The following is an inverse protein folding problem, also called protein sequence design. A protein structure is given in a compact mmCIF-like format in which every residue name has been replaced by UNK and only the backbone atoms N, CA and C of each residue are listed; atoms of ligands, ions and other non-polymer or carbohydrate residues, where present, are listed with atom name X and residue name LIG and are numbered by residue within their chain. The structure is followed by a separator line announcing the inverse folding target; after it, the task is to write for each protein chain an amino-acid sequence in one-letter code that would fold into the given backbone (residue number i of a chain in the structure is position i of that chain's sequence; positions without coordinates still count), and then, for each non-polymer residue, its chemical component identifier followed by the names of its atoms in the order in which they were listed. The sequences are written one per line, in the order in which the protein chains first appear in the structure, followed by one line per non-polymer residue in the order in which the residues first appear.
data_IF_775288501899
#
_entry.id   IF_775288501899
#
_cell.length_a   1.000
_cell.length_b   1.000
_cell.length_c   1.000
_cell.angle_alpha   90.00
_cell.angle_beta   90.00
_cell.angle_gamma   90.00
#
_symmetry.space_group_name_H-M   'P 1'
#
loop_
_entity.id
_entity.type
_entity.pdbx_description
1 polymer ?
#
# COMPACT_ATOMS: atom_id res chain seq x y z
N UNK A 1 28.74 10.26 -4.56
CA UNK A 1 27.51 10.09 -5.40
C UNK A 1 26.24 10.92 -4.34
N UNK A 2 25.34 9.93 -3.56
CA UNK A 2 24.53 9.86 -3.06
C UNK A 2 24.06 11.41 -2.62
N UNK A 3 25.09 12.00 -2.00
CA UNK A 3 24.99 13.05 -1.08
C UNK A 3 24.24 14.39 -1.97
N UNK A 4 24.57 14.51 -3.33
CA UNK A 4 23.67 15.27 -3.93
C UNK A 4 22.43 15.37 -4.64
N UNK A 5 21.74 14.21 -4.65
CA UNK A 5 20.52 13.61 -5.26
C UNK A 5 19.32 13.30 -3.65
N UNK A 6 20.38 14.10 -2.51
CA UNK A 6 19.25 13.69 -1.30
C UNK A 6 18.77 15.12 -0.80
N UNK A 7 17.49 15.16 -0.74
CA UNK A 7 17.17 16.59 0.26
C UNK A 7 17.53 16.77 1.81
N UNK A 8 17.70 17.16 2.31
CA UNK A 8 17.79 16.95 3.82
C UNK A 8 19.28 16.07 4.39
N UNK A 9 19.99 15.77 3.17
CA UNK A 9 21.48 14.89 3.99
C UNK A 9 22.12 15.39 4.70
N UNK A 10 22.97 16.42 4.57
CA UNK A 10 23.72 17.24 5.53
C UNK A 10 22.94 17.60 6.72
N UNK A 11 22.03 18.10 7.05
CA UNK A 11 21.33 18.64 8.26
C UNK A 11 20.95 17.07 8.86
N UNK A 12 20.29 15.78 8.11
CA UNK A 12 20.58 14.90 8.82
C UNK A 12 21.82 13.75 9.53
N UNK A 13 22.57 14.08 8.84
CA UNK A 13 24.09 13.69 8.95
C UNK A 13 24.40 14.75 10.65
N UNK A 14 24.16 15.44 10.68
CA UNK A 14 24.71 16.45 11.44
C UNK A 14 24.28 16.27 12.72
N UNK A 15 22.86 15.23 12.83
CA UNK A 15 22.13 15.32 14.35
C UNK A 15 22.57 13.58 14.72
N UNK A 16 22.98 12.79 13.34
CA UNK A 16 23.43 11.54 13.79
C UNK A 16 24.72 11.50 14.86
N UNK A 17 25.51 12.61 14.57
CA UNK A 17 26.52 13.16 15.89
C UNK A 17 26.45 13.18 16.92
N UNK A 18 24.98 13.65 17.24
CA UNK A 18 24.92 13.35 18.45
C UNK A 18 24.29 12.59 19.35
N UNK A 19 24.42 11.42 18.89
CA UNK A 19 23.94 9.88 19.28
C UNK A 19 24.62 9.29 20.07
N UNK A 20 24.50 9.21 21.43
CA UNK A 20 25.84 8.55 22.53
C UNK A 20 25.12 7.45 22.18
N UNK A 21 26.32 6.50 21.78
CA UNK A 21 26.00 5.14 21.33
C UNK A 21 26.02 4.39 22.75
N UNK A 22 26.67 4.71 23.90
CA UNK A 22 26.63 4.02 25.42
C UNK A 22 24.95 3.89 25.98
N UNK A 23 24.91 5.21 25.56
CA UNK A 23 22.96 5.74 26.27
C UNK A 23 22.20 4.70 25.48
N UNK A 24 22.28 4.37 24.01
CA UNK A 24 21.75 3.67 23.30
C UNK A 24 21.50 2.10 23.91
N UNK A 25 22.77 1.80 24.01
CA UNK A 25 23.18 0.27 24.77
C UNK A 25 22.50 0.18 26.12
N UNK A 26 22.25 1.10 27.04
CA UNK A 26 21.66 1.05 28.31
C UNK A 26 20.10 1.33 27.88
N UNK A 27 19.01 2.13 27.30
CA UNK A 27 18.19 1.49 26.67
C UNK A 27 17.29 0.36 26.00
N UNK A 28 18.26 -0.14 24.98
CA UNK A 28 17.73 -1.16 24.23
C UNK A 28 18.42 -2.42 25.26
N UNK A 29 19.54 -2.48 26.10
CA UNK A 29 20.08 -3.50 26.55
C UNK A 29 20.96 -4.09 25.61
N UNK A 30 21.27 -3.85 24.43
CA UNK A 30 22.18 -4.18 23.47
C UNK A 30 23.28 -3.70 23.47
N UNK A 31 24.76 -4.57 23.73
CA UNK A 31 25.76 -3.64 24.08
C UNK A 31 26.24 -2.99 22.75
N UNK A 32 26.71 -1.89 23.39
CA UNK A 32 27.44 -1.05 22.05
C UNK A 32 28.40 -1.47 21.19
N UNK A 33 29.27 -2.62 21.73
CA UNK A 33 30.00 -2.87 20.56
C UNK A 33 29.26 -3.62 19.33
N UNK A 34 28.05 -4.19 19.71
CA UNK A 34 27.21 -5.39 19.01
C UNK A 34 26.65 -4.28 18.03
N UNK A 35 26.19 -3.25 18.30
CA UNK A 35 25.51 -2.10 17.56
C UNK A 35 26.74 -1.93 16.44
N UNK A 36 27.96 -1.57 16.95
CA UNK A 36 29.21 -1.04 15.89
C UNK A 36 29.27 -2.09 15.24
N UNK A 37 29.39 -3.38 15.76
CA UNK A 37 29.48 -4.21 14.85
C UNK A 37 28.46 -4.78 13.59
N UNK A 38 27.01 -4.56 14.33
CA UNK A 38 26.10 -4.53 12.93
C UNK A 38 26.12 -3.71 12.03
N UNK A 39 26.53 -2.38 12.47
CA UNK A 39 26.47 -1.18 11.62
C UNK A 39 27.65 -1.78 10.37
N UNK A 40 29.15 -2.10 10.65
CA UNK A 40 29.87 -2.69 10.12
C UNK A 40 29.46 -3.45 9.12
N UNK A 41 28.87 -4.58 9.54
CA UNK A 41 28.42 -6.09 8.52
C UNK A 41 27.83 -5.18 7.57
N UNK A 42 26.27 -4.73 8.25
CA UNK A 42 25.48 -4.14 7.39
C UNK A 42 26.28 -3.29 5.74
N UNK A 43 27.19 -2.49 6.63
CA UNK A 43 27.75 -1.65 5.43
C UNK A 43 28.58 -2.47 4.47
N UNK A 44 29.28 -3.70 5.18
CA UNK A 44 30.78 -3.53 4.17
C UNK A 44 30.31 -5.53 4.40
N UNK A 45 29.55 -5.90 4.65
CA UNK A 45 29.32 -7.37 4.91
C UNK A 45 30.14 -8.16 5.42
N UNK A 46 30.82 -8.01 5.93
CA UNK A 46 32.26 -7.91 7.09
C UNK A 46 32.16 -7.96 8.66
N UNK A 47 32.32 -8.93 9.24
CA UNK A 47 32.33 -8.97 10.39
C UNK A 47 33.56 -7.69 11.54
N UNK A 48 34.54 -7.41 10.66
CA UNK A 48 35.60 -6.33 11.41
C UNK A 48 35.63 -5.53 10.03
N UNK A 49 35.70 -3.79 10.25
CA UNK A 49 35.95 -2.69 9.94
C UNK A 49 37.11 -3.22 8.80
N UNK A 50 36.76 -2.91 7.25
CA UNK A 50 38.03 -3.71 5.95
C UNK A 50 38.92 -2.46 6.60
N UNK A 51 40.02 -2.73 6.13
CA UNK A 51 41.47 -1.43 5.97
C UNK A 51 41.12 -1.08 4.98
N UNK A 52 40.79 -1.09 3.98
CA UNK A 52 40.55 -0.88 2.20
C UNK A 52 38.80 -0.86 1.88
N UNK A 53 38.87 0.13 0.93
CA UNK A 53 37.44 0.22 0.09
C UNK A 53 37.65 -0.59 -1.02
N UNK A 54 37.01 -1.50 -1.30
CA UNK A 54 37.20 -2.40 -2.76
C UNK A 54 36.43 -1.02 -3.77
N UNK A 55 37.24 -0.56 -4.91
CA UNK A 55 36.98 -0.33 -6.17
C UNK A 55 35.76 0.12 -6.64
N UNK A 56 34.65 -0.92 -6.37
CA UNK A 56 33.49 -0.99 -7.01
C UNK A 56 32.36 -0.75 -5.40
N UNK A 57 32.74 -0.69 -4.36
CA UNK A 57 32.89 -0.22 -3.31
C UNK A 57 32.06 -1.70 -2.57
N UNK A 58 31.20 -2.16 -1.47
CA UNK A 58 30.86 -3.19 -0.89
C UNK A 58 29.78 -3.56 -1.65
N UNK A 59 29.61 -5.10 -1.45
CA UNK A 59 27.87 -5.66 -1.71
C UNK A 59 26.60 -4.79 -0.96
N UNK A 60 25.64 -4.11 -1.31
CA UNK A 60 24.42 -3.84 -0.41
C UNK A 60 24.15 -4.69 0.15
N UNK A 61 23.42 -3.80 1.01
CA UNK A 61 22.86 -4.96 2.26
C UNK A 61 21.32 -4.48 1.83
N UNK A 62 20.59 -5.59 2.46
CA UNK A 62 18.76 -5.32 2.34
C UNK A 62 18.35 -4.97 3.86
N UNK A 63 17.07 -4.64 3.79
CA UNK A 63 16.58 -4.48 5.11
C UNK A 63 15.26 -4.97 4.63
N UNK A 64 14.84 -6.33 5.12
CA UNK A 64 13.74 -6.79 5.57
C UNK A 64 13.22 -6.72 6.29
N UNK A 65 12.06 -6.03 6.63
CA UNK A 65 11.19 -6.01 7.75
C UNK A 65 9.29 -5.68 7.55
N UNK A 66 8.73 -6.20 8.55
CA UNK A 66 7.37 -6.57 9.19
C UNK A 66 6.83 -5.27 9.43
N UNK A 67 7.53 -4.09 9.98
CA UNK A 67 6.34 -3.12 11.07
C UNK A 67 5.39 -2.58 10.37
N UNK A 68 5.23 -2.72 8.85
CA UNK A 68 4.14 -1.65 7.97
C UNK A 68 2.76 -2.99 7.85
N UNK A 69 3.27 -4.04 8.68
CA UNK A 69 1.71 -5.04 9.45
C UNK A 69 1.65 -4.27 10.78
N UNK A 70 1.51 -3.88 11.17
CA UNK A 70 0.88 -3.62 12.55
C UNK A 70 -0.17 -3.94 12.78
N UNK A 71 -0.31 -5.09 13.52
CA UNK A 71 -1.73 -5.66 14.64
C UNK A 71 -1.91 -4.56 15.75
N UNK A 72 -2.69 -4.46 16.30
CA UNK A 72 -3.18 -3.87 17.27
C UNK A 72 -1.98 -4.36 18.71
N UNK A 73 -1.09 -5.74 18.44
CA UNK A 73 -0.80 -6.30 19.36
C UNK A 73 0.97 -6.17 18.93
N UNK A 74 1.28 -5.46 17.99
CA UNK A 74 2.59 -5.55 17.48
C UNK A 74 3.81 -4.52 18.55
N UNK A 75 4.86 -5.83 18.95
CA UNK A 75 5.54 -5.37 20.52
C UNK A 75 6.46 -3.66 19.61
N UNK A 76 6.01 -3.02 18.47
CA UNK A 76 7.30 -2.50 17.72
C UNK A 76 6.08 -0.60 18.52
N UNK A 77 6.87 -0.29 19.05
CA UNK A 77 6.21 0.89 19.59
C UNK A 77 5.71 2.41 18.74
N UNK A 78 6.80 2.56 17.90
CA UNK A 78 6.52 3.16 16.82
C UNK A 78 7.01 3.14 15.18
N UNK A 79 6.15 2.16 14.94
CA UNK A 79 6.45 1.36 13.21
C UNK A 79 6.96 2.13 12.46
N UNK A 80 6.42 3.56 12.45
CA UNK A 80 6.42 4.32 11.18
C UNK A 80 7.61 5.08 11.36
N UNK A 81 8.50 5.75 12.43
CA UNK A 81 9.39 5.93 12.90
C UNK A 81 10.59 4.51 12.76
N UNK A 82 10.29 3.59 13.04
CA UNK A 82 11.14 2.30 12.54
C UNK A 82 11.43 2.18 11.06
N UNK A 83 10.09 2.55 10.18
CA UNK A 83 10.16 1.97 8.94
C UNK A 83 11.21 3.42 8.45
N UNK A 84 10.79 4.53 8.68
CA UNK A 84 11.29 5.83 8.25
C UNK A 84 12.98 5.30 8.73
N UNK A 85 13.32 4.80 10.16
CA UNK A 85 15.00 5.15 10.09
C UNK A 85 15.52 3.75 9.16
N UNK A 86 14.75 3.03 8.91
CA UNK A 86 15.08 1.65 7.59
C UNK A 86 15.47 2.89 6.97
N UNK A 87 14.59 3.74 5.87
CA UNK A 87 14.46 4.19 4.89
C UNK A 87 16.02 5.22 4.82
N UNK A 88 16.42 5.82 5.98
CA UNK A 88 17.30 6.79 6.04
C UNK A 88 18.85 5.79 6.20
N UNK A 89 18.48 4.87 6.54
CA UNK A 89 20.01 3.54 6.76
C UNK A 89 20.11 3.28 5.42
N UNK A 90 19.30 2.88 4.49
CA UNK A 90 19.06 2.38 3.12
C UNK A 90 19.97 3.48 2.39
N UNK A 91 19.40 5.05 2.44
CA UNK A 91 19.55 5.89 1.90
C UNK A 91 21.10 6.72 2.07
N UNK A 92 21.44 6.17 3.62
CA UNK A 92 22.93 6.79 4.21
C UNK A 92 23.74 6.05 3.51
N UNK A 93 23.97 4.59 3.34
CA UNK A 93 24.43 3.49 2.49
C UNK A 93 24.76 3.35 1.44
N UNK A 94 23.73 4.07 0.79
CA UNK A 94 24.00 3.90 -0.87
C UNK A 94 23.93 2.50 -1.62
N UNK A 95 22.57 1.77 -0.34
CA UNK A 95 21.78 0.77 -0.99
C UNK A 95 20.80 1.33 -1.73
N UNK A 96 20.25 2.22 -1.78
CA UNK A 96 18.93 2.24 -2.65
C UNK A 96 19.57 2.22 -4.09
N UNK A 97 18.74 1.16 -4.74
CA UNK A 97 18.76 1.43 -6.73
C UNK A 97 19.64 0.53 -6.81
N UNK A 98 20.58 -0.71 -6.21
CA UNK A 98 21.33 -1.72 -6.44
C UNK A 98 20.69 -2.67 -6.20
N UNK A 99 21.29 -4.19 -6.97
CA UNK A 99 20.56 -5.32 -6.93
C UNK A 99 21.17 -5.95 -5.84
N UNK A 100 20.38 -6.59 -4.98
CA UNK A 100 20.51 -7.05 -3.42
C UNK A 100 20.63 -5.95 -2.32
N UNK A 101 20.45 -4.73 -2.79
CA UNK A 101 20.11 -3.57 -1.87
C UNK A 101 18.66 -3.09 -1.43
N UNK A 102 18.34 -2.38 -1.19
CA UNK A 102 16.80 -1.78 -0.74
C UNK A 102 16.27 -2.14 0.81
N UNK A 103 15.24 -1.97 0.33
CA UNK A 103 14.31 -1.84 1.55
C UNK A 103 13.36 -2.90 1.40
N UNK A 104 12.84 -4.31 1.90
CA UNK A 104 11.15 -4.93 1.52
C UNK A 104 10.42 -4.69 2.63
N UNK A 105 9.76 -4.04 3.16
CA UNK A 105 8.96 -3.45 3.67
C UNK A 105 7.35 -4.86 3.31
N UNK A 106 7.20 -6.21 4.05
CA UNK A 106 6.65 -7.12 3.88
C UNK A 106 5.29 -6.35 4.69
N UNK A 107 3.98 -6.64 3.79
CA UNK A 107 2.71 -6.19 4.21
C UNK A 107 1.98 -7.41 4.61
N UNK A 108 0.91 -7.19 4.72
CA UNK A 108 0.05 -8.25 5.82
C UNK A 108 -0.56 -8.92 4.21
N UNK A 109 -1.83 -8.49 4.26
CA UNK A 109 -2.51 -9.24 3.38
C UNK A 109 -2.38 -9.19 1.80
N UNK A 110 -2.52 -10.34 1.32
CA UNK A 110 -2.76 -10.54 0.04
C UNK A 110 -2.92 -9.46 -0.76
N UNK A 111 -2.37 -8.96 -1.60
CA UNK A 111 -2.93 -7.67 -2.43
C UNK A 111 -3.26 -6.42 -2.06
N UNK A 112 -2.17 -6.16 -0.81
CA UNK A 112 -2.31 -4.85 0.14
C UNK A 112 -1.52 -4.01 -0.90
N UNK A 113 -0.30 -4.54 -1.62
CA UNK A 113 0.32 -3.61 -2.55
C UNK A 113 -0.83 -3.17 -3.84
N UNK A 114 -1.30 -4.03 -4.26
CA UNK A 114 -2.55 -3.69 -5.04
C UNK A 114 -3.50 -2.82 -5.06
N UNK A 115 -3.86 -2.72 -3.12
CA UNK A 115 -4.81 -2.03 -2.82
C UNK A 115 -4.63 -0.59 -2.59
N UNK A 116 -3.46 -0.26 -2.38
CA UNK A 116 -2.59 0.46 -2.06
C UNK A 116 -2.45 1.53 -3.81
N UNK A 117 -2.15 0.67 -4.74
CA UNK A 117 -1.68 0.79 -5.91
C UNK A 117 -2.99 1.96 -6.49
N UNK A 118 -4.07 0.98 -6.47
CA UNK A 118 -5.66 1.22 -7.10
C UNK A 118 -6.17 2.24 -6.30
N UNK A 119 -5.71 3.04 -5.07
CA UNK A 119 -6.28 4.32 -4.54
C UNK A 119 -6.94 4.18 -3.14
N UNK A 120 -7.16 2.42 -2.80
CA UNK A 120 -7.96 2.24 -1.64
C UNK A 120 -7.26 3.25 -0.34
N UNK A 121 -7.67 4.55 -0.18
CA UNK A 121 -7.22 5.16 0.72
C UNK A 121 -8.09 6.43 0.41
N UNK A 122 -8.04 7.17 1.51
CA UNK A 122 -9.00 8.62 2.01
C UNK A 122 -8.32 9.80 0.69
N UNK A 123 -6.90 9.62 1.01
CA UNK A 123 -6.59 10.93 0.16
C UNK A 123 -5.53 11.02 -1.15
N UNK A 124 -5.80 9.82 -1.51
CA UNK A 124 -4.78 9.06 -3.05
C UNK A 124 -5.74 8.37 -3.99
N UNK A 125 -5.69 9.37 -5.14
CA UNK A 125 -6.36 8.43 -6.68
C UNK A 125 -5.28 7.26 -6.66
N UNK A 126 -5.59 6.40 -7.22
CA UNK A 126 -4.94 5.21 -8.51
C UNK A 126 -3.73 5.77 -9.07
N UNK A 127 -2.68 5.69 -8.70
CA UNK A 127 -0.84 5.83 -9.14
C UNK A 127 -0.71 6.39 -8.06
N UNK A 128 -1.10 6.69 -6.53
CA UNK A 128 -0.39 7.31 -5.63
C UNK A 128 -0.78 9.32 -5.78
N UNK A 129 -1.59 9.33 -6.67
CA UNK A 129 -1.37 11.18 -6.75
C UNK A 129 -2.24 11.58 -5.47
N UNK A 130 -2.05 12.62 -5.02
CA UNK A 130 -2.94 13.31 -3.88
C UNK A 130 -4.23 13.53 -4.41
N UNK A 131 -5.31 13.42 -3.61
CA UNK A 131 -6.43 13.71 -3.97
C UNK A 131 -6.92 15.23 -4.17
N UNK A 132 -5.90 15.99 -3.61
CA UNK A 132 -5.65 17.58 -3.64
C UNK A 132 -5.44 17.95 -5.17
N UNK A 133 -4.30 17.14 -5.76
CA UNK A 133 -4.16 17.80 -7.15
C UNK A 133 -4.76 17.63 -7.87
N UNK A 134 -5.14 18.76 -8.80
CA UNK A 134 -6.47 19.23 -9.59
C UNK A 134 -5.88 18.40 -10.91
N UNK A 135 -4.30 18.23 -11.67
CA UNK A 135 -4.09 17.89 -12.50
C UNK A 135 -4.26 16.66 -12.42
N UNK A 136 -4.01 15.54 -11.79
CA UNK A 136 -4.57 14.00 -11.62
C UNK A 136 -6.04 13.93 -11.51
N UNK A 137 -6.96 14.67 -10.50
CA UNK A 137 -8.63 14.49 -10.55
C UNK A 137 -9.01 14.97 -12.00
N UNK A 138 -8.83 15.61 -13.10
CA UNK A 138 -8.88 15.95 -14.33
C UNK A 138 -8.70 15.05 -14.94
N UNK A 139 -7.56 14.40 -14.61
CA UNK A 139 -6.99 12.78 -15.69
C UNK A 139 -8.35 11.53 -15.73
N UNK A 140 -8.81 11.36 -14.15
CA UNK A 140 -9.61 10.59 -14.05
C UNK A 140 -11.12 11.19 -14.03
N UNK A 141 -11.47 12.57 -13.79
CA UNK A 141 -12.83 13.25 -14.24
C UNK A 141 -13.21 12.83 -15.72
N UNK A 142 -12.14 13.15 -16.87
CA UNK A 142 -12.65 13.00 -18.05
C UNK A 142 -12.69 11.41 -18.17
N UNK A 143 -12.40 10.45 -17.97
CA UNK A 143 -12.68 8.89 -18.18
C UNK A 143 -13.60 8.88 -17.61
N UNK A 144 -13.72 9.00 -16.44
CA UNK A 144 -15.50 8.61 -15.69
C UNK A 144 -16.59 9.64 -15.77
N UNK A 145 -16.49 10.86 -16.36
CA UNK A 145 -18.10 12.04 -16.87
C UNK A 145 -18.90 11.38 -17.60
N UNK A 146 -18.08 10.32 -18.57
CA UNK A 146 -18.66 9.74 -19.47
C UNK A 146 -19.99 8.66 -19.38
N UNK A 147 -20.13 8.40 -18.34
CA UNK A 147 -20.66 7.16 -17.57
C UNK A 147 -22.16 6.93 -17.01
N UNK A 148 -21.90 8.79 -16.19
CA UNK A 148 -22.81 8.99 -15.15
C UNK A 148 -24.33 9.50 -16.65
N UNK A 149 -25.70 8.61 -16.47
CA UNK A 149 -26.86 9.43 -16.72
C UNK A 149 -27.55 10.42 -16.13
N UNK A 150 -26.95 10.86 -15.16
CA UNK A 150 -26.96 11.78 -13.94
C UNK A 150 -26.13 12.98 -13.92
N UNK A 151 -24.61 13.06 -14.80
CA UNK A 151 -23.87 14.03 -14.79
C UNK A 151 -23.22 13.45 -13.89
N UNK A 152 -21.85 12.72 -13.64
CA UNK A 152 -20.51 13.11 -12.57
C UNK A 152 -19.68 14.58 -12.96
N UNK A 153 -20.29 15.15 -12.23
CA UNK A 153 -19.42 16.58 -12.42
C UNK A 153 -17.98 16.92 -11.91
N UNK A 154 -17.67 16.28 -10.66
CA UNK A 154 -16.45 16.30 -10.24
C UNK A 154 -15.96 15.13 -8.77
N UNK A 155 -14.54 15.03 -8.82
CA UNK A 155 -14.11 14.20 -8.18
C UNK A 155 -13.97 15.12 -6.27
N UNK A 156 -13.78 14.67 -5.52
CA UNK A 156 -13.84 15.28 -3.91
C UNK A 156 -12.51 16.09 -4.02
N UNK A 157 -12.26 17.28 -3.57
CA UNK A 157 -10.78 18.25 -3.68
C UNK A 157 -11.03 18.25 -2.28
N UNK A 158 -11.08 17.27 -1.39
CA UNK A 158 -9.90 16.74 -0.07
C UNK A 158 -10.11 15.10 0.52
N UNK A 159 -9.37 14.95 1.27
CA UNK A 159 -9.43 13.80 1.64
C UNK A 159 -10.64 13.28 2.88
N UNK A 160 -11.07 12.18 2.58
CA UNK A 160 -12.43 11.14 3.14
C UNK A 160 -11.68 11.32 4.43
N UNK A 161 -12.22 10.37 5.71
CA UNK A 161 -12.29 10.07 6.59
C UNK A 161 -10.83 8.69 6.74
N UNK A 162 -10.29 8.63 7.61
CA UNK A 162 -9.18 7.42 7.53
C UNK A 162 -9.65 6.43 8.55
N UNK A 163 -9.73 4.86 8.60
CA UNK A 163 -10.05 4.11 9.46
C UNK A 163 -10.00 4.46 11.25
N UNK A 164 -8.82 4.44 11.28
CA UNK A 164 -8.87 5.41 12.32
C UNK A 164 -9.19 6.81 13.25
N UNK A 165 -9.85 7.09 12.48
CA UNK A 165 -11.23 8.51 12.65
C UNK A 165 -12.68 7.94 12.90
N UNK A 166 -12.71 7.11 11.64
CA UNK A 166 -13.79 6.49 11.43
C UNK A 166 -14.99 6.15 12.57
N UNK A 167 -14.14 5.53 13.64
CA UNK A 167 -15.42 5.65 15.03
C UNK A 167 -15.89 6.83 14.98
N UNK A 168 -14.93 7.77 15.47
CA UNK A 168 -15.32 9.43 15.80
C UNK A 168 -16.09 10.05 14.81
N UNK A 169 -16.00 10.20 13.74
CA UNK A 169 -16.85 10.62 12.74
C UNK A 169 -18.35 9.78 12.54
N UNK A 170 -18.30 8.44 12.93
CA UNK A 170 -20.01 7.66 13.09
C UNK A 170 -20.35 8.14 14.41
N UNK A 171 -19.72 8.28 15.64
CA UNK A 171 -20.26 8.96 17.15
C UNK A 171 -20.64 10.09 16.60
N UNK A 172 -19.80 10.86 16.01
CA UNK A 172 -20.44 12.68 15.96
C UNK A 172 -21.68 12.95 14.54
N UNK A 173 -22.04 11.68 14.11
CA UNK A 173 -23.06 11.69 13.19
C UNK A 173 -22.51 12.13 11.57
N UNK A 174 -20.86 12.61 11.78
CA UNK A 174 -20.34 12.95 10.10
C UNK A 174 -20.43 11.39 9.19
N UNK A 175 -20.61 10.54 9.55
CA UNK A 175 -21.09 9.27 8.94
C UNK A 175 -22.30 8.76 9.50
N UNK A 176 -23.26 8.69 8.68
CA UNK A 176 -24.81 7.72 8.74
C UNK A 176 -24.76 6.42 7.99
N UNK A 177 -24.00 6.43 6.73
CA UNK A 177 -24.01 5.10 6.24
C UNK A 177 -22.45 4.64 6.14
N UNK A 178 -22.61 3.39 5.85
CA UNK A 178 -21.36 2.82 4.86
C UNK A 178 -21.65 1.17 4.35
N UNK A 179 -20.00 1.28 3.75
CA UNK A 179 -20.41 0.14 2.84
C UNK A 179 -18.99 -0.48 3.31
N UNK A 180 -18.96 -1.68 3.86
CA UNK A 180 -17.87 -2.52 4.35
C UNK A 180 -18.01 -3.97 3.34
N UNK A 181 -16.81 -3.86 2.62
CA UNK A 181 -16.30 -5.42 2.11
C UNK A 181 -15.42 -6.00 3.44
N UNK A 182 -15.98 -7.04 4.14
CA UNK A 182 -15.24 -7.54 4.76
C UNK A 182 -14.67 -8.89 4.75
N UNK A 183 -13.34 -8.82 5.76
CA UNK A 183 -12.23 -9.42 4.69
C UNK A 183 -12.12 -11.12 6.00
N UNK A 184 -11.44 -12.15 5.42
CA UNK A 184 -10.91 -13.14 5.94
C UNK A 184 -10.89 -13.18 7.44
N UNK A 185 -10.31 -11.77 8.24
CA UNK A 185 -9.37 -11.52 9.18
C UNK A 185 -11.06 -11.71 10.28
N UNK A 186 -12.19 -10.84 9.55
CA UNK A 186 -13.30 -10.73 10.24
C UNK A 186 -14.49 -11.64 10.29
N UNK A 187 -13.66 -12.76 9.81
CA UNK A 187 -14.98 -14.10 9.45
C UNK A 187 -15.43 -14.78 11.23
N UNK A 188 -14.79 -14.27 12.24
CA UNK A 188 -15.10 -15.15 13.34
C UNK A 188 -15.11 -14.15 14.21
N UNK A 189 -14.14 -13.25 14.52
CA UNK A 189 -14.06 -12.33 15.73
C UNK A 189 -14.43 -10.91 15.17
N UNK A 190 -14.66 -9.69 16.33
CA UNK A 190 -14.31 -8.59 15.97
C UNK A 190 -12.69 -8.51 16.25
N UNK A 191 -12.23 -7.96 15.24
CA UNK A 191 -10.70 -7.47 15.83
C UNK A 191 -10.48 -6.01 15.93
N UNK A 192 -11.35 -5.39 15.61
CA UNK A 192 -11.35 -3.76 16.27
C UNK A 192 -12.99 -3.58 16.87
N UNK A 193 -13.04 -3.53 18.48
CA UNK A 193 -14.26 -3.40 19.12
C UNK A 193 -15.09 -2.48 19.27
N UNK A 194 -13.65 -0.97 19.47
CA UNK A 194 -14.45 0.28 19.67
C UNK A 194 -15.03 0.69 17.95
N UNK A 195 -14.14 -0.10 16.51
CA UNK A 195 -14.82 0.40 15.32
C UNK A 195 -16.19 -0.37 15.32
N UNK A 196 -16.40 -1.87 15.60
CA UNK A 196 -17.29 -2.30 15.72
C UNK A 196 -18.96 -1.81 16.63
N UNK A 197 -18.71 -1.21 17.56
CA UNK A 197 -19.54 -0.69 18.38
C UNK A 197 -19.89 0.55 17.59
N UNK A 198 -19.28 1.44 16.82
CA UNK A 198 -19.42 2.43 16.30
C UNK A 198 -20.09 2.18 14.71
N UNK A 199 -19.82 0.93 14.27
CA UNK A 199 -20.95 0.73 13.04
C UNK A 199 -22.01 0.57 13.60
N UNK A 200 -22.48 0.29 14.50
CA UNK A 200 -23.94 -0.42 15.44
C UNK A 200 -24.72 1.00 15.54
N UNK A 201 -23.74 1.75 15.00
CA UNK A 201 -24.66 3.19 15.20
C UNK A 201 -25.17 4.44 14.18
N UNK A 202 -24.72 3.40 12.92
CA UNK A 202 -25.42 3.71 11.81
C UNK A 202 -26.80 3.60 10.97
N UNK A 203 -27.08 4.56 10.53
CA UNK A 203 -28.60 4.25 9.78
C UNK A 203 -28.72 3.33 9.10
N UNK A 204 -27.30 3.42 8.28
CA UNK A 204 -27.83 2.20 7.11
C UNK A 204 -26.28 1.61 7.27
N UNK A 205 -26.28 0.33 7.24
CA UNK A 205 -24.45 -0.66 6.62
C UNK A 205 -24.85 -1.83 5.72
N UNK A 206 -24.25 -1.25 4.74
CA UNK A 206 -24.19 -2.49 3.91
C UNK A 206 -22.81 -2.94 4.16
N UNK A 207 -22.77 -4.61 4.32
CA UNK A 207 -21.89 -5.32 4.13
C UNK A 207 -22.09 -6.51 3.01
N UNK A 208 -20.73 -6.43 2.32
CA UNK A 208 -20.08 -6.79 1.33
C UNK A 208 -19.01 -8.61 2.25
N UNK A 209 -19.76 -9.66 2.07
CA UNK A 209 -19.04 -10.53 2.41
C UNK A 209 -19.27 -12.05 2.18
N UNK A 210 -18.20 -12.98 1.94
CA UNK A 210 -17.88 -14.45 1.97
C UNK A 210 -18.62 -15.38 3.16
N UNK A 211 -18.26 -14.50 4.18
CA UNK A 211 -19.01 -15.73 5.46
C UNK A 211 -20.33 -15.18 6.43
N UNK A 212 -20.71 -15.49 6.70
CA UNK A 212 -21.62 -14.97 8.44
C UNK A 212 -20.76 -14.30 9.35
N UNK A 213 -20.34 -13.16 9.10
CA UNK A 213 -19.47 -12.61 10.48
C UNK A 213 -20.25 -11.86 10.93
N UNK A 214 -19.44 -11.37 12.35
CA UNK A 214 -20.35 -10.24 13.29
C UNK A 214 -21.01 -9.45 12.62
N UNK A 215 -19.90 -8.71 11.71
CA UNK A 215 -20.60 -7.45 10.55
C UNK A 215 -21.62 -7.81 9.73
N UNK A 216 -22.37 -9.21 9.40
CA UNK A 216 -23.20 -9.48 8.50
C UNK A 216 -24.32 -9.19 10.23
N UNK A 217 -24.00 -9.86 11.09
CA UNK A 217 -25.12 -10.15 12.29
C UNK A 217 -25.83 -8.11 12.45
N UNK A 218 -24.71 -7.32 12.19
CA UNK A 218 -25.30 -5.93 12.29
C UNK A 218 -25.95 -4.94 11.10
N UNK A 219 -25.59 -5.88 9.97
CA UNK A 219 -25.56 -4.99 8.69
C UNK A 219 -27.19 -4.87 8.47
N UNK A 220 -27.67 -3.85 7.83
CA UNK A 220 -29.30 -3.62 7.30
C UNK A 220 -29.26 -4.46 5.71
N UNK A 221 -28.35 -4.86 4.83
CA UNK A 221 -28.27 -5.75 3.78
C UNK A 221 -26.71 -6.16 4.11
N UNK A 222 -26.72 -7.48 3.83
CA UNK A 222 -25.94 -8.57 3.10
C UNK A 222 -25.61 -9.02 1.60
N UNK A 223 -24.78 -8.62 1.17
CA UNK A 223 -24.49 -9.02 -0.25
C UNK A 223 -23.22 -10.07 -0.49
N UNK A 224 -24.16 -10.83 -0.96
CA UNK A 224 -22.94 -12.53 -0.79
C UNK A 224 -21.61 -12.35 -1.92
N UNK A 225 -20.28 -12.42 -1.30
CA UNK A 225 -18.80 -11.60 -1.75
C UNK A 225 -18.37 -13.02 -2.52
N UNK A 226 -18.02 -13.37 -3.56
CA UNK A 226 -17.43 -14.46 -4.42
C UNK A 226 -16.17 -14.83 -3.82
N UNK A 227 -15.54 -15.80 -3.20
CA UNK A 227 -13.65 -15.70 -2.99
C UNK A 227 -12.92 -16.03 -3.89
N UNK A 228 -11.59 -15.77 -3.98
CA UNK A 228 -10.56 -15.77 -4.38
C UNK A 228 -10.56 -17.00 -5.72
N UNK A 229 -11.10 -18.16 -4.99
CA UNK A 229 -10.62 -19.10 -6.28
C UNK A 229 -12.47 -19.25 -7.05
N UNK A 230 -13.19 -18.77 -7.13
CA UNK A 230 -14.77 -18.39 -7.50
C UNK A 230 -14.51 -17.25 -8.92
N UNK A 231 -13.38 -16.07 -8.65
CA UNK A 231 -13.32 -15.17 -9.32
C UNK A 231 -12.08 -14.83 -10.11
N UNK A 232 -12.55 -14.08 -11.47
CA UNK A 232 -11.44 -13.63 -11.96
C UNK A 232 -11.04 -12.42 -11.61
N UNK A 233 -9.55 -12.32 -11.77
CA UNK A 233 -8.97 -10.43 -11.40
C UNK A 233 -7.49 -10.97 -11.22
N UNK A 234 -6.33 -10.26 -10.48
CA UNK A 234 -5.28 -9.86 -10.15
C UNK A 234 -4.56 -9.59 -9.08
N UNK A 235 -3.80 -10.17 -8.59
CA UNK A 235 -3.12 -9.66 -6.99
C UNK A 235 -1.85 -9.49 -7.27
N UNK A 236 -1.57 -8.15 -6.84
CA UNK A 236 -0.24 -7.64 -6.75
C UNK A 236 0.99 -7.54 -5.70
N UNK A 237 1.53 -8.58 -5.65
CA UNK A 237 2.84 -9.14 -4.30
C UNK A 237 3.65 -7.82 -4.05
N UNK A 238 3.84 -8.55 -2.81
CA UNK A 238 4.96 -7.23 -2.04
C UNK A 238 6.50 -6.59 -2.78
N UNK A 239 6.71 -7.15 -3.97
CA UNK A 239 7.71 -6.87 -4.79
C UNK A 239 7.47 -6.28 -5.82
N UNK A 240 6.12 -5.87 -5.79
CA UNK A 240 5.21 -4.87 -6.96
C UNK A 240 4.99 -6.11 -8.02
N UNK A 241 4.86 -7.37 -8.07
CA UNK A 241 4.82 -8.09 -9.01
C UNK A 241 2.84 -8.64 -9.04
N UNK A 242 2.80 -7.87 -10.58
CA UNK A 242 1.24 -8.22 -10.71
C UNK A 242 0.89 -9.95 -11.24
N UNK A 243 -0.19 -10.02 -10.52
CA UNK A 243 -0.02 -11.75 -11.01
C UNK A 243 -1.67 -12.02 -11.36
N UNK A 244 -2.38 -13.17 -12.13
CA UNK A 244 -3.32 -13.18 -12.45
C UNK A 244 -3.82 -14.44 -11.31
N UNK A 245 -5.29 -13.74 -11.16
CA UNK A 245 -5.86 -15.05 -10.05
C UNK A 245 -6.90 -15.27 -11.19
N UNK A 246 -7.07 -16.88 -11.61
CA UNK A 246 -8.27 -17.28 -12.33
C UNK A 246 -9.36 -18.15 -11.08
N UNK A 247 -10.17 -18.43 -11.29
CA UNK A 247 -11.11 -18.71 -11.34
C UNK A 247 -11.56 -20.40 -11.18
N UNK A 248 -10.85 -21.12 -10.00
CA UNK A 248 -11.10 -22.39 -10.47
C UNK A 248 -12.51 -23.40 -10.33
N UNK A 249 -13.36 -22.43 -9.57
CA UNK A 249 -14.42 -23.10 -9.20
C UNK A 249 -15.41 -21.97 -9.53
N UNK A 250 -16.64 -22.12 -9.96
CA UNK A 250 -18.18 -21.56 -9.87
C UNK A 250 -18.60 -20.61 -8.61
N UNK A 251 -19.00 -19.53 -8.80
CA UNK A 251 -19.14 -19.02 -7.00
C UNK A 251 -20.57 -19.56 -6.63
N UNK A 252 -20.48 -19.89 -5.52
CA UNK A 252 -21.41 -19.91 -4.33
C UNK A 252 -22.53 -19.72 -4.76
N UNK A 253 -23.96 -20.14 -4.73
CA UNK A 253 -25.28 -19.71 -4.47
C UNK A 253 -25.26 -18.48 -5.72
N UNK A 254 -25.84 -16.81 -4.89
CA UNK A 254 -25.61 -16.30 -5.38
C UNK A 254 -24.68 -14.87 -5.31
N UNK A 255 -23.68 -15.80 -5.07
CA UNK A 255 -22.56 -14.95 -5.06
C UNK A 255 -21.90 -13.93 -5.88
N UNK A 256 -21.18 -13.12 -6.14
CA UNK A 256 -21.12 -12.37 -6.99
C UNK A 256 -19.35 -11.49 -6.43
N UNK A 257 -18.42 -11.33 -7.51
CA UNK A 257 -17.23 -10.60 -7.27
C UNK A 257 -17.75 -9.36 -6.69
N UNK A 258 -16.39 -8.96 -6.14
CA UNK A 258 -16.83 -7.05 -5.54
C UNK A 258 -17.09 -6.35 -7.04
N UNK A 259 -16.93 -6.47 -7.95
CA UNK A 259 -16.70 -5.51 -9.16
C UNK A 259 -17.76 -5.62 -9.98
N UNK A 260 -18.82 -6.98 -9.70
CA UNK A 260 -20.17 -7.22 -10.22
C UNK A 260 -21.03 -6.04 -9.60
N UNK A 261 -20.95 -6.63 -8.14
CA UNK A 261 -21.75 -6.15 -7.07
C UNK A 261 -21.86 -4.44 -7.11
N UNK A 262 -20.83 -4.02 -6.85
CA UNK A 262 -20.13 -2.64 -7.33
C UNK A 262 -21.06 -2.30 -8.41
N UNK A 263 -20.56 -2.65 -9.72
CA UNK A 263 -21.29 -2.20 -10.89
C UNK A 263 -22.74 -2.53 -10.89
N UNK A 264 -23.22 -3.39 -10.24
CA UNK A 264 -24.86 -3.67 -10.07
C UNK A 264 -25.99 -2.57 -9.36
N UNK A 265 -25.11 -2.19 -8.20
CA UNK A 265 -25.72 -1.10 -7.86
C UNK A 265 -25.35 0.04 -8.45
N UNK A 266 -24.12 0.65 -8.60
CA UNK A 266 -24.03 1.72 -9.29
C UNK A 266 -25.04 1.80 -10.99
N UNK A 267 -25.23 0.89 -11.99
CA UNK A 267 -26.33 0.73 -12.77
C UNK A 267 -27.51 1.13 -12.05
N UNK A 268 -28.36 1.12 -11.13
CA UNK A 268 -29.39 1.52 -10.52
C UNK A 268 -29.23 2.76 -10.17
N UNK A 269 -27.54 3.45 -9.81
CA UNK A 269 -27.44 4.68 -9.00
C UNK A 269 -27.42 5.65 -10.16
N UNK A 270 -27.67 5.43 -11.68
CA UNK A 270 -27.61 5.62 -13.08
C UNK A 270 -25.67 5.89 -13.77
N UNK A 271 -25.26 5.14 -13.06
CA UNK A 271 -23.84 5.00 -13.51
C UNK A 271 -22.95 3.61 -14.06
N UNK A 272 -22.79 3.24 -15.05
CA UNK A 272 -22.39 2.41 -15.75
C UNK A 272 -21.02 2.15 -15.58
N UNK A 273 -20.19 1.28 -14.90
CA UNK A 273 -19.10 0.55 -15.31
C UNK A 273 -19.16 -0.34 -16.13
N UNK A 274 -17.05 -0.59 -16.79
CA UNK A 274 -17.23 -1.65 -17.53
C UNK A 274 -17.73 -2.94 -17.40
N UNK A 275 -18.31 -3.12 -17.92
CA UNK A 275 -18.89 -4.75 -17.62
C UNK A 275 -18.60 -6.15 -18.08
N UNK A 276 -18.41 -6.98 -17.74
CA UNK A 276 -17.99 -8.50 -18.12
C UNK A 276 -16.49 -8.82 -17.22
N UNK A 277 -15.57 -9.21 -18.28
CA UNK A 277 -14.28 -9.69 -17.99
C UNK A 277 -13.43 -8.78 -16.84
N UNK A 278 -12.94 -9.26 -15.54
CA UNK A 278 -12.05 -8.20 -15.12
C UNK A 278 -11.02 -7.45 -15.59
N UNK A 279 -10.75 -8.07 -16.94
CA UNK A 279 -9.58 -7.59 -18.06
C UNK A 279 -10.26 -6.08 -18.58
N UNK A 280 -11.22 -5.67 -18.19
CA UNK A 280 -12.10 -4.38 -18.65
C UNK A 280 -11.61 -3.69 -17.71
N UNK A 281 -11.83 -3.95 -16.66
CA UNK A 281 -11.40 -2.90 -15.55
C UNK A 281 -9.82 -2.67 -16.06
N UNK A 282 -8.76 -3.67 -15.92
CA UNK A 282 -7.50 -3.78 -15.78
C UNK A 282 -6.90 -2.74 -17.20
N UNK A 283 -7.77 -2.93 -17.96
CA UNK A 283 -7.75 -2.06 -19.28
C UNK A 283 -7.65 -0.56 -18.89
N UNK A 284 -8.95 -0.10 -18.84
CA UNK A 284 -8.46 1.52 -18.05
C UNK A 284 -7.64 1.43 -16.92
N UNK A 285 -7.25 0.87 -16.21
CA UNK A 285 -5.80 0.92 -15.17
C UNK A 285 -4.71 1.23 -16.24
N UNK A 286 -4.96 0.09 -16.50
CA UNK A 286 -3.64 0.20 -17.98
C UNK A 286 -3.10 1.53 -18.43
N UNK A 287 -4.71 2.32 -18.42
CA UNK A 287 -4.54 3.83 -19.56
C UNK A 287 -4.66 4.67 -18.86
N UNK A 288 -4.76 4.39 -17.17
CA UNK A 288 -4.78 5.59 -15.89
C UNK A 288 -3.99 5.86 -14.87
N UNK A 289 -3.75 4.57 -14.78
CA UNK A 289 -2.59 4.35 -13.21
C UNK A 289 -1.37 4.43 -14.09
N UNK A 290 -0.18 5.35 -13.04
CA UNK A 290 1.11 5.44 -13.44
C UNK A 290 1.84 3.93 -12.96
N UNK A 291 2.30 3.56 -14.01
CA UNK A 291 3.21 2.62 -13.87
C UNK A 291 2.35 1.33 -14.16
N UNK A 292 1.01 1.49 -14.58
CA UNK A 292 0.78 0.07 -15.05
C UNK A 292 0.10 -0.22 -16.44
N UNK A 293 0.65 0.73 -17.83
CA UNK A 293 0.32 1.15 -18.67
C UNK A 293 0.82 -0.27 -19.47
N UNK A 294 1.58 -0.71 -19.30
CA UNK A 294 1.76 -2.18 -19.65
C UNK A 294 1.61 -3.35 -19.22
N UNK A 295 0.22 -3.50 -18.38
CA UNK A 295 -0.43 -4.37 -17.64
C UNK A 295 -1.55 -4.79 -18.52
N UNK A 296 -1.59 -5.72 -19.20
CA UNK A 296 -2.67 -6.54 -19.67
C UNK A 296 -2.81 -7.92 -19.39
N UNK A 297 -4.29 -8.27 -19.44
CA UNK A 297 -4.75 -9.86 -19.25
C UNK A 297 -3.49 -10.66 -20.20
N UNK A 298 -3.85 -9.94 -21.47
CA UNK A 298 -2.68 -11.02 -22.04
C UNK A 298 -1.45 -11.47 -22.19
N UNK A 299 -0.96 -10.41 -21.51
CA UNK A 299 0.88 -10.50 -20.73
C UNK A 299 0.28 -11.37 -19.45
N UNK A 300 -0.25 -11.30 -18.86
CA UNK A 300 -0.28 -11.70 -17.19
C UNK A 300 -0.80 -13.36 -17.74
N UNK A 301 -1.56 -13.97 -18.69
CA UNK A 301 -1.42 -15.18 -18.83
C UNK A 301 0.24 -15.89 -19.30
N UNK A 302 0.95 -15.12 -19.86
CA UNK A 302 2.66 -15.55 -19.86
C UNK A 302 3.50 -15.20 -18.64
N UNK A 303 2.90 -14.83 -17.20
CA UNK A 303 3.48 -14.97 -16.08
C UNK A 303 3.48 -13.47 -15.51
N UNK A 304 3.87 -13.12 -14.21
CA UNK A 304 3.88 -12.00 -13.37
C UNK A 304 4.25 -10.99 -13.89
N UNK A 305 3.70 -9.75 -13.79
CA UNK A 305 4.69 -8.05 -14.50
C UNK A 305 4.82 -7.26 -13.13
N UNK A 306 5.61 -7.30 -13.23
CA UNK A 306 6.82 -6.29 -12.06
C UNK A 306 6.32 -4.75 -12.19
N UNK A 307 5.70 -4.31 -11.52
CA UNK A 307 5.20 -2.75 -11.86
C UNK A 307 6.38 -1.72 -11.13
N UNK A 308 7.04 -0.85 -11.74
CA UNK A 308 6.48 -0.05 -12.67
C UNK A 308 6.17 -0.84 -13.65
N UNK A 309 5.72 -0.04 -14.90
CA UNK A 309 5.49 -0.26 -16.37
C UNK A 309 4.94 1.04 -16.81
N UNK A 310 6.29 1.44 -18.12
CA UNK A 310 5.98 2.70 -18.69
C UNK A 310 5.39 2.61 -19.81
N UNK A 311 5.30 1.05 -20.31
CA UNK A 311 4.25 1.18 -21.61
C UNK A 311 4.49 -0.23 -22.16
N UNK A 312 3.49 -0.67 -23.36
CA UNK A 312 3.23 -2.15 -23.72
C UNK A 312 4.44 -2.77 -24.26
N UNK A 313 4.85 -3.73 -24.01
CA UNK A 313 6.14 -4.60 -23.99
C UNK A 313 7.47 -4.41 -23.01
N UNK A 314 7.10 -3.39 -22.21
CA UNK A 314 8.35 -3.49 -21.20
C UNK A 314 7.93 -4.45 -19.90
N UNK A 315 9.31 -5.04 -19.42
CA UNK A 315 9.47 -6.61 -18.39
C UNK A 315 8.98 -5.57 -17.01
N UNK A 316 8.95 -4.22 -17.15
CA UNK A 316 9.26 -3.61 -15.82
C UNK A 316 10.29 -3.51 -15.06
N UNK A 317 9.92 -2.29 -14.00
CA UNK A 317 11.09 -2.06 -12.71
C UNK A 317 11.40 -2.60 -11.89
N UNK A 318 11.90 -3.88 -11.89
CA UNK A 318 12.66 -4.49 -11.02
C UNK A 318 13.26 -3.77 -9.94
N UNK A 319 14.44 -2.96 -10.40
CA UNK A 319 15.02 -2.36 -9.10
C UNK A 319 14.56 -0.78 -10.03
N UNK A 320 14.23 0.01 -8.75
CA UNK A 320 14.20 1.65 -8.71
C UNK A 320 15.28 2.37 -8.55
N UNK A 321 15.54 2.99 -9.73
CA UNK A 321 16.73 4.10 -9.88
C UNK A 321 16.28 5.37 -9.44
N UNK A 322 17.45 5.87 -8.73
CA UNK A 322 17.58 7.27 -7.77
C UNK A 322 17.38 8.37 -9.27
N UNK A 323 16.50 9.38 -8.71
CA UNK A 323 16.56 10.60 -9.65
C UNK A 323 16.23 10.28 -11.11
N UNK A 324 15.75 8.83 -11.46
CA UNK A 324 15.15 9.04 -12.65
C UNK A 324 13.93 7.95 -12.33
N UNK A 325 12.82 8.82 -12.71
CA UNK A 325 10.81 7.90 -12.40
C UNK A 325 10.45 8.32 -10.75
N UNK A 326 9.99 8.11 -10.47
CA UNK A 326 9.26 8.14 -9.30
C UNK A 326 9.09 8.49 -7.98
N UNK A 327 10.95 7.76 -7.76
CA UNK A 327 11.65 8.23 -6.78
C UNK A 327 12.04 9.17 -6.73
N UNK A 328 11.44 10.23 -5.76
CA UNK A 328 12.70 11.51 -5.10
C UNK A 328 12.91 11.88 -4.18
N UNK A 329 13.56 10.73 -3.17
CA UNK A 329 14.23 10.44 -1.89
C UNK A 329 14.46 11.69 -1.30
N UNK A 330 13.47 11.87 0.08
CA UNK A 330 13.50 12.70 0.94
C UNK A 330 13.96 12.46 2.77
N UNK A 331 14.87 13.00 2.87
CA UNK A 331 15.30 12.32 4.34
C UNK A 331 14.56 13.21 4.87
N UNK A 332 13.89 12.14 5.91
CA UNK A 332 12.34 12.82 7.01
C UNK A 332 13.43 13.01 8.48
N UNK A 333 13.35 14.21 8.68
CA UNK A 333 13.61 14.35 10.24
C UNK A 333 13.29 13.95 11.28
N UNK A 334 14.26 12.85 12.38
CA UNK A 334 13.53 12.77 13.42
C UNK A 334 13.12 13.80 14.49
N UNK A 335 12.05 14.34 14.89
CA UNK A 335 11.91 14.83 16.12
C UNK A 335 11.44 13.72 16.79
N UNK A 336 11.44 13.32 18.18
CA UNK A 336 11.83 12.45 19.02
C UNK A 336 10.28 13.17 19.61
N UNK A 337 9.57 12.54 19.50
CA UNK A 337 8.68 12.62 21.13
C UNK A 337 8.34 12.84 22.11
N UNK A 338 9.12 13.94 22.82
CA UNK A 338 9.34 13.72 24.22
C UNK A 338 8.32 13.15 24.75
#
# INVERSE_FOLDING_TARGET
EVAGAIDGFTEWRQQLESIDINAVSEVTGVHAQKITDAAILFVTSQLEAPTTTPENGHPPGAIFHTVAHQTTDAPYGDAASVALACANLTMLTGNLGRAGGGIASMRGPANYQGATDMGASPSVLPGGDSITDGAARNRFEQAWSTRSATGLVSLPTTAGVGLADLPRAIEAGEITALWLEAGLRTRESVIDEKLFEALMKLDYLVVVDAYNSPFAGIANVVLPLALNLEKDGTFTSFDRTVQRVRAAAPALGEAHSSTEIIGAVADRLGYTFPKGHASQVMTEISTLVSGYSGVTYARLERGGIVTPVERFGEGGATILTNGVGPLQPKMVNYQART
#
